data_IF_457108199130
#
_entry.id   IF_457108199130
#
_cell.length_a   1.000
_cell.length_b   1.000
_cell.length_c   1.000
_cell.angle_alpha   90.00
_cell.angle_beta   90.00
_cell.angle_gamma   90.00
#
_symmetry.space_group_name_H-M   'P 1'
#
loop_
_entity.id
_entity.type
_entity.pdbx_description
1 polymer ?
#
# COMPACT_ATOMS: atom_id res chain seq x y z
N UNK A 1 -100.35 20.42 -10.12
CA UNK A 1 -100.07 21.84 -9.40
C UNK A 1 -99.01 21.22 -8.74
N UNK A 2 -97.95 22.40 -8.87
CA UNK A 2 -96.59 22.33 -8.49
C UNK A 2 -95.38 22.06 -9.57
N UNK A 3 -94.30 22.78 -9.37
CA UNK A 3 -94.29 24.13 -8.81
C UNK A 3 -93.23 25.10 -9.48
N UNK A 4 -93.29 26.16 -9.29
CA UNK A 4 -92.26 26.96 -10.11
C UNK A 4 -90.43 26.77 -10.03
N UNK A 5 -89.83 27.41 -11.06
CA UNK A 5 -88.32 27.07 -10.74
C UNK A 5 -87.58 28.01 -9.60
N UNK A 6 -86.79 26.82 -9.45
CA UNK A 6 -86.16 27.43 -8.36
C UNK A 6 -85.20 28.21 -8.71
N UNK A 7 -84.39 28.94 -8.31
CA UNK A 7 -83.28 30.31 -8.23
C UNK A 7 -81.86 29.32 -8.04
N UNK A 8 -80.78 29.58 -8.82
CA UNK A 8 -79.52 28.95 -8.85
C UNK A 8 -78.66 29.37 -7.84
N UNK A 9 -78.54 28.62 -6.56
CA UNK A 9 -77.63 29.00 -5.86
C UNK A 9 -76.30 29.34 -6.23
N UNK A 10 -75.32 30.10 -5.87
CA UNK A 10 -74.20 30.99 -6.24
C UNK A 10 -72.67 29.29 -5.54
N UNK A 11 -72.47 29.44 -6.08
CA UNK A 11 -70.94 28.49 -5.40
C UNK A 11 -70.18 28.65 -6.73
N UNK A 12 -69.14 29.39 -5.27
CA UNK A 12 -67.67 29.45 -5.14
C UNK A 12 -66.41 29.18 -6.42
N UNK A 13 -65.59 29.69 -6.71
CA UNK A 13 -64.74 29.41 -7.42
C UNK A 13 -63.73 28.65 -6.29
N UNK A 14 -63.55 27.50 -6.69
CA UNK A 14 -62.13 27.14 -6.27
C UNK A 14 -61.21 26.80 -6.81
N UNK A 15 -60.21 28.25 -6.36
CA UNK A 15 -58.76 28.03 -6.70
C UNK A 15 -57.94 27.00 -6.43
N UNK A 16 -57.82 26.18 -7.63
CA UNK A 16 -56.69 25.05 -7.97
C UNK A 16 -55.34 25.79 -8.24
N UNK A 17 -54.73 26.03 -6.94
CA UNK A 17 -53.04 26.32 -7.15
C UNK A 17 -52.58 25.01 -7.35
N UNK A 18 -51.53 25.42 -8.53
CA UNK A 18 -51.46 24.01 -8.76
C UNK A 18 -49.83 23.77 -8.24
N UNK A 19 -49.86 22.36 -7.74
CA UNK A 19 -48.58 22.22 -7.82
C UNK A 19 -48.18 21.52 -8.52
N UNK A 20 -47.71 22.45 -9.44
CA UNK A 20 -47.00 22.15 -10.61
C UNK A 20 -45.38 22.53 -10.47
N UNK A 21 -45.05 23.20 -9.35
CA UNK A 21 -43.74 23.64 -9.13
C UNK A 21 -42.81 22.22 -8.42
N UNK A 22 -43.64 20.88 -7.77
CA UNK A 22 -42.80 20.39 -6.97
C UNK A 22 -42.13 19.49 -7.87
N UNK A 23 -42.86 18.96 -8.70
CA UNK A 23 -42.91 17.80 -9.55
C UNK A 23 -41.53 18.18 -10.68
N UNK A 24 -41.54 19.39 -10.94
CA UNK A 24 -40.55 20.24 -11.87
C UNK A 24 -39.06 19.96 -11.13
N UNK A 25 -39.48 20.63 -10.11
CA UNK A 25 -38.05 20.36 -8.89
C UNK A 25 -37.08 19.27 -8.82
N UNK A 26 -38.34 18.56 -8.36
CA UNK A 26 -37.57 16.98 -8.01
C UNK A 26 -37.39 16.50 -9.19
N UNK A 27 -38.35 16.59 -10.43
CA UNK A 27 -37.56 15.49 -11.91
C UNK A 27 -35.99 16.41 -11.66
N UNK A 28 -35.77 17.60 -11.78
CA UNK A 28 -34.66 18.48 -12.26
C UNK A 28 -33.27 17.87 -11.04
N UNK A 29 -33.79 17.91 -9.68
CA UNK A 29 -32.93 17.33 -9.03
C UNK A 29 -32.59 15.44 -8.89
N UNK A 30 -33.62 14.77 -9.62
CA UNK A 30 -33.45 13.30 -9.68
C UNK A 30 -32.49 13.46 -11.25
N UNK A 31 -32.24 14.33 -12.30
CA UNK A 31 -31.67 14.63 -12.81
C UNK A 31 -30.36 14.99 -12.93
N UNK A 32 -29.79 15.74 -11.76
CA UNK A 32 -29.38 16.42 -12.17
C UNK A 32 -28.38 15.66 -11.03
N UNK A 33 -28.70 14.58 -10.05
CA UNK A 33 -28.08 13.97 -9.11
C UNK A 33 -27.46 12.28 -10.12
N UNK A 34 -28.67 11.97 -11.02
CA UNK A 34 -28.18 10.82 -12.36
C UNK A 34 -26.96 11.51 -12.80
N UNK A 35 -27.48 12.36 -13.83
CA UNK A 35 -25.98 12.95 -14.32
C UNK A 35 -24.55 13.35 -12.88
N UNK A 36 -24.60 13.95 -12.02
CA UNK A 36 -23.76 13.57 -11.09
C UNK A 36 -23.10 11.80 -11.27
N UNK A 37 -24.04 11.27 -11.06
CA UNK A 37 -23.68 9.32 -10.97
C UNK A 37 -23.16 8.80 -11.80
N UNK A 38 -23.47 9.22 -13.09
CA UNK A 38 -23.08 9.18 -14.48
C UNK A 38 -21.79 9.41 -14.75
N UNK A 39 -21.87 10.66 -14.04
CA UNK A 39 -19.78 11.23 -14.63
C UNK A 39 -19.16 11.12 -13.26
N UNK A 40 -19.82 11.07 -12.03
CA UNK A 40 -18.48 10.12 -11.31
C UNK A 40 -18.17 8.29 -11.65
N UNK A 41 -19.42 7.71 -12.39
CA UNK A 41 -19.22 6.62 -12.70
C UNK A 41 -18.24 6.69 -13.96
N UNK A 42 -18.41 7.72 -15.04
CA UNK A 42 -17.52 7.63 -16.08
C UNK A 42 -16.42 7.56 -15.68
N UNK A 43 -15.55 8.66 -14.88
CA UNK A 43 -14.31 9.29 -14.04
C UNK A 43 -13.83 8.43 -13.44
N UNK A 44 -14.41 7.35 -13.01
CA UNK A 44 -14.35 5.96 -12.01
C UNK A 44 -14.15 4.83 -13.13
N UNK A 45 -14.69 4.40 -14.20
CA UNK A 45 -14.28 3.85 -15.53
C UNK A 45 -13.25 4.33 -16.70
N UNK A 46 -13.22 5.77 -16.51
CA UNK A 46 -12.25 6.28 -17.01
C UNK A 46 -10.48 6.96 -16.54
N UNK A 47 -11.07 6.38 -14.75
CA UNK A 47 -9.37 6.13 -13.89
C UNK A 47 -8.86 5.10 -15.09
N UNK A 48 -7.64 5.09 -14.81
CA UNK A 48 -6.41 3.95 -15.62
C UNK A 48 -6.72 2.77 -14.52
N UNK A 49 -7.39 1.81 -15.47
CA UNK A 49 -7.30 0.62 -14.87
C UNK A 49 -6.26 -0.17 -14.74
N UNK A 50 -5.26 0.09 -13.67
CA UNK A 50 -3.68 -0.83 -13.92
C UNK A 50 -3.24 -0.20 -12.58
N UNK A 51 -2.15 -1.25 -11.99
CA UNK A 51 -2.12 -0.58 -10.44
C UNK A 51 -0.96 0.07 -10.82
N UNK A 52 -0.74 1.76 -10.66
CA UNK A 52 -0.22 2.62 -10.93
C UNK A 52 -0.48 4.37 -10.70
N UNK A 53 -1.73 4.38 -10.43
CA UNK A 53 -1.97 5.61 -10.19
C UNK A 53 -2.52 6.50 -8.46
N UNK A 54 -2.12 5.26 -7.63
CA UNK A 54 -2.21 5.71 -5.81
C UNK A 54 -1.03 5.62 -5.49
N UNK A 55 0.21 5.83 -5.79
CA UNK A 55 1.02 6.36 -5.54
C UNK A 55 0.95 7.96 -4.46
N UNK A 56 1.63 8.02 -3.28
CA UNK A 56 1.61 9.06 -2.46
C UNK A 56 3.44 9.17 -2.73
N UNK A 57 4.10 10.04 -2.05
CA UNK A 57 5.29 10.06 -2.00
C UNK A 57 6.22 8.49 -1.09
N UNK A 58 5.33 7.58 -0.76
CA UNK A 58 5.41 6.58 -0.06
C UNK A 58 5.28 7.03 1.73
N UNK A 59 5.53 7.77 1.82
CA UNK A 59 5.57 8.71 3.51
C UNK A 59 4.10 8.97 3.55
N UNK A 60 2.82 9.10 2.81
CA UNK A 60 1.59 9.29 2.52
C UNK A 60 0.96 8.30 1.61
N UNK A 61 0.66 7.24 1.69
CA UNK A 61 -0.24 6.31 1.26
C UNK A 61 -1.69 6.66 1.36
N UNK A 62 -2.31 6.59 0.11
CA UNK A 62 -3.74 6.49 0.34
C UNK A 62 -4.39 5.63 0.57
N UNK A 63 -5.94 5.58 1.21
CA UNK A 63 -6.19 3.73 1.43
C UNK A 63 -6.31 3.25 -0.20
N UNK A 64 -6.04 2.92 -1.35
CA UNK A 64 -5.95 2.33 -2.73
C UNK A 64 -4.53 1.50 -2.47
N UNK A 65 -3.21 3.00 -2.25
CA UNK A 65 -2.07 2.05 -2.42
C UNK A 65 -1.93 1.32 -0.88
N UNK A 66 -2.46 1.19 -0.14
CA UNK A 66 -2.46 0.20 0.78
C UNK A 66 -3.09 -1.79 0.40
N UNK A 67 -4.19 -1.32 -0.90
CA UNK A 67 -4.53 -2.60 -0.96
C UNK A 67 -3.32 -3.58 -1.84
N UNK A 68 -3.87 -5.12 -0.75
CA UNK A 68 -2.88 -6.55 -1.33
C UNK A 68 -3.57 -7.10 -2.15
N UNK A 69 -2.69 -7.75 -3.01
CA UNK A 69 -3.31 -8.97 -3.94
C UNK A 69 -3.53 -10.16 -3.05
N UNK A 70 -4.79 -10.62 -3.30
CA UNK A 70 -5.28 -11.73 -2.45
C UNK A 70 -5.01 -12.94 -2.79
N UNK A 71 -4.51 -12.90 -4.27
CA UNK A 71 -4.21 -14.01 -4.56
C UNK A 71 -2.66 -14.19 -4.54
N UNK A 72 -1.94 -13.60 -4.09
CA UNK A 72 -0.34 -13.59 -3.44
C UNK A 72 -0.78 -14.59 -2.47
N UNK A 73 0.70 -15.60 -2.39
CA UNK A 73 0.96 -16.80 -1.91
C UNK A 73 0.65 -16.30 0.13
N UNK A 74 0.11 -17.47 0.69
CA UNK A 74 -0.55 -16.87 2.23
C UNK A 74 0.89 -16.36 3.10
N UNK A 75 1.87 -16.92 3.01
CA UNK A 75 3.29 -16.59 3.43
C UNK A 75 3.82 -15.20 3.02
N UNK A 76 3.61 -15.00 1.85
CA UNK A 76 3.91 -13.69 1.45
C UNK A 76 3.00 -12.25 1.90
N UNK A 77 1.41 -13.14 1.63
CA UNK A 77 0.52 -11.65 2.13
C UNK A 77 0.35 -11.47 3.74
N UNK A 78 0.93 -12.60 4.79
CA UNK A 78 1.31 -12.29 6.27
C UNK A 78 2.01 -11.49 6.04
N UNK A 79 3.39 -11.37 5.49
CA UNK A 79 4.31 -10.33 5.63
C UNK A 79 4.18 -9.00 5.17
N UNK A 80 3.33 -9.14 3.85
CA UNK A 80 3.05 -7.82 3.36
C UNK A 80 1.96 -7.02 4.65
N UNK A 81 0.83 -7.77 4.80
CA UNK A 81 0.01 -7.11 5.76
C UNK A 81 0.90 -6.65 6.63
N UNK A 82 1.65 -7.30 7.42
CA UNK A 82 2.57 -6.99 8.90
C UNK A 82 2.92 -5.30 7.67
N UNK A 83 3.80 -5.12 6.94
CA UNK A 83 4.31 -4.36 6.32
C UNK A 83 3.47 -3.08 6.46
N UNK A 84 2.55 -3.36 5.74
CA UNK A 84 1.52 -2.12 5.40
C UNK A 84 0.50 -2.00 6.66
N UNK A 85 0.52 -2.43 8.00
CA UNK A 85 0.01 -2.55 9.09
C UNK A 85 0.88 -1.42 10.18
N UNK A 86 2.07 -1.77 9.79
CA UNK A 86 3.16 -0.93 11.03
C UNK A 86 4.43 -0.65 9.88
N UNK A 87 4.20 0.21 8.62
CA UNK A 87 5.05 0.63 8.58
C UNK A 87 5.67 2.11 9.08
N UNK A 88 4.77 2.60 9.83
CA UNK A 88 5.55 3.80 10.42
C UNK A 88 4.89 4.05 12.24
N UNK A 89 4.71 2.93 12.66
CA UNK A 89 4.96 2.34 13.96
C UNK A 89 6.62 3.14 14.65
N UNK A 90 5.85 3.80 15.63
CA UNK A 90 6.97 4.22 16.63
C UNK A 90 7.38 3.28 17.43
N UNK A 91 6.89 1.66 18.22
CA UNK A 91 6.55 1.24 18.89
C UNK A 91 6.51 -0.34 18.97
N UNK A 92 7.35 -1.18 19.24
CA UNK A 92 6.60 -2.62 19.62
C UNK A 92 6.90 -3.25 20.19
N UNK A 93 5.93 -3.65 21.32
CA UNK A 93 5.64 -4.72 22.50
C UNK A 93 7.20 -5.82 22.73
N UNK A 94 6.92 -5.96 21.17
CA UNK A 94 7.32 -7.78 21.13
C UNK A 94 9.31 -7.53 20.71
N UNK A 95 9.37 -6.59 19.91
CA UNK A 95 10.45 -6.58 19.30
C UNK A 95 11.67 -5.10 19.48
N UNK A 96 10.54 -4.32 19.72
CA UNK A 96 10.85 -2.74 19.98
C UNK A 96 11.09 -2.12 18.77
N UNK A 97 11.71 -0.55 18.83
CA UNK A 97 12.29 0.31 17.34
C UNK A 97 13.72 0.50 18.13
N UNK A 98 14.21 0.64 16.50
CA UNK A 98 15.73 1.30 16.74
C UNK A 98 16.11 2.79 16.10
N UNK A 99 14.35 3.17 16.02
CA UNK A 99 14.55 4.72 15.69
C UNK A 99 14.85 4.87 13.91
N UNK A 100 15.91 5.85 13.57
CA UNK A 100 16.24 5.63 12.44
C UNK A 100 17.04 4.09 11.89
N UNK A 101 17.44 4.12 12.60
CA UNK A 101 18.07 2.33 12.23
C UNK A 101 17.56 1.49 12.17
N UNK A 102 16.16 1.41 12.18
CA UNK A 102 15.17 0.26 12.03
C UNK A 102 15.15 -0.65 10.81
N UNK A 103 15.69 -0.39 9.56
CA UNK A 103 15.76 -0.81 8.65
C UNK A 103 15.44 -2.14 8.59
N UNK A 104 16.37 -3.13 8.75
CA UNK A 104 16.62 -4.82 9.23
C UNK A 104 15.65 -4.95 10.09
N UNK A 105 15.66 -4.51 11.58
CA UNK A 105 15.24 -4.98 12.32
C UNK A 105 13.52 -5.11 12.28
N UNK A 106 12.85 -4.51 11.55
CA UNK A 106 11.13 -4.29 10.97
C UNK A 106 11.78 -5.02 9.82
N UNK A 107 11.99 -5.37 9.11
CA UNK A 107 12.58 -6.79 7.63
C UNK A 107 12.71 -7.69 8.45
N UNK A 108 13.29 -7.69 9.54
CA UNK A 108 13.45 -9.05 9.99
C UNK A 108 12.17 -9.44 10.94
N UNK A 109 11.51 -8.39 11.82
CA UNK A 109 9.94 -9.25 12.19
C UNK A 109 8.62 -9.36 10.68
N UNK A 110 9.17 -8.75 9.96
CA UNK A 110 8.30 -9.38 8.73
C UNK A 110 8.51 -10.88 8.33
N UNK A 111 9.69 -11.37 8.07
CA UNK A 111 10.24 -12.48 8.03
C UNK A 111 9.93 -13.64 8.99
N UNK A 112 9.69 -13.26 10.31
CA UNK A 112 9.04 -13.53 11.23
C UNK A 112 7.59 -13.81 10.74
N UNK A 113 6.78 -13.18 10.49
CA UNK A 113 5.51 -13.15 10.34
C UNK A 113 5.19 -13.98 8.58
N UNK A 114 6.09 -13.97 7.44
CA UNK A 114 6.17 -14.84 6.38
C UNK A 114 6.32 -16.39 6.59
N UNK A 115 6.81 -16.48 8.28
CA UNK A 115 7.40 -17.58 8.93
C UNK A 115 8.60 -18.52 8.62
N UNK A 116 9.84 -17.28 8.90
CA UNK A 116 11.19 -17.86 9.05
C UNK A 116 11.21 -17.92 10.26
N UNK A 117 11.93 -19.24 10.12
CA UNK A 117 12.26 -19.78 11.93
C UNK A 117 13.56 -19.39 12.25
N UNK A 118 14.39 -18.57 13.52
CA UNK A 118 15.41 -18.04 13.76
C UNK A 118 16.31 -18.93 14.20
N UNK A 119 17.64 -19.17 14.10
CA UNK A 119 18.77 -20.04 14.28
C UNK A 119 19.65 -19.51 15.38
N UNK A 120 21.12 -19.71 15.35
CA UNK A 120 21.59 -19.33 16.41
C UNK A 120 22.34 -17.75 15.87
N UNK A 121 22.23 -17.41 14.60
CA UNK A 121 23.18 -16.44 14.08
C UNK A 121 21.87 -15.19 13.76
N UNK A 122 20.59 -15.86 13.53
CA UNK A 122 19.46 -14.44 13.24
C UNK A 122 18.70 -14.70 14.14
N UNK A 123 18.21 -14.18 15.30
CA UNK A 123 16.72 -14.23 16.06
C UNK A 123 17.10 -13.02 16.91
N UNK A 124 16.00 -12.86 17.83
CA UNK A 124 15.85 -11.67 18.60
C UNK A 124 15.03 -11.97 19.99
N UNK A 125 14.84 -11.49 20.71
CA UNK A 125 14.41 -11.22 22.10
C UNK A 125 13.19 -10.99 22.28
N UNK A 126 12.11 -11.11 23.11
CA UNK A 126 10.74 -10.63 22.88
C UNK A 126 10.41 -10.12 24.41
N UNK A 127 11.19 -9.31 24.89
CA UNK A 127 11.20 -8.19 25.76
C UNK A 127 10.87 -6.99 25.45
N UNK A 128 11.18 -6.47 24.27
CA UNK A 128 10.36 -5.39 23.67
C UNK A 128 12.14 -4.35 23.62
N UNK A 129 13.24 -4.92 24.02
CA UNK A 129 14.99 -4.29 23.87
C UNK A 129 15.00 -4.67 22.68
N UNK A 130 14.94 -3.58 21.59
CA UNK A 130 15.70 -3.47 20.63
C UNK A 130 16.76 -4.09 20.10
N UNK A 131 17.37 -3.76 21.50
CA UNK A 131 19.19 -3.86 20.81
C UNK A 131 19.25 -5.30 21.85
N UNK A 132 18.73 -6.30 22.07
CA UNK A 132 18.58 -7.54 22.99
C UNK A 132 18.39 -8.32 22.23
N UNK A 133 18.84 -8.40 20.15
CA UNK A 133 18.45 -9.05 18.96
C UNK A 133 20.64 -9.80 18.64
N UNK A 134 20.47 -10.61 17.85
CA UNK A 134 21.54 -11.04 17.04
C UNK A 134 22.02 -9.65 16.08
N UNK A 135 23.51 -9.54 16.22
CA UNK A 135 23.72 -8.73 15.38
C UNK A 135 23.42 -8.75 14.13
N UNK A 136 22.85 -10.13 13.33
CA UNK A 136 22.37 -9.87 12.07
C UNK A 136 20.62 -9.77 11.60
N UNK A 137 20.32 -9.74 13.06
CA UNK A 137 18.65 -8.88 12.96
C UNK A 137 18.51 -7.38 12.97
N UNK A 138 19.91 -6.85 12.93
CA UNK A 138 19.95 -5.09 13.93
C UNK A 138 20.76 -4.71 12.71
N UNK A 139 21.43 -5.18 11.85
CA UNK A 139 22.49 -4.70 10.98
C UNK A 139 22.24 -5.45 9.18
N UNK A 140 21.96 -4.27 8.62
CA UNK A 140 21.83 -4.19 7.24
C UNK A 140 22.77 -5.13 6.70
N UNK A 141 23.77 -4.82 7.14
CA UNK A 141 25.53 -5.31 6.40
C UNK A 141 25.82 -6.78 6.27
N UNK A 142 25.30 -6.89 8.13
CA UNK A 142 25.28 -8.08 8.55
C UNK A 142 24.53 -9.61 8.23
N UNK A 143 23.43 -8.73 8.07
CA UNK A 143 22.04 -9.37 7.52
C UNK A 143 22.40 -9.89 6.28
N UNK A 144 22.94 -9.31 5.08
CA UNK A 144 23.79 -9.60 4.01
C UNK A 144 24.92 -10.32 4.05
N UNK A 145 25.06 -10.59 4.76
CA UNK A 145 26.07 -11.73 4.99
C UNK A 145 25.75 -12.99 5.84
N UNK A 146 24.73 -13.30 6.25
CA UNK A 146 23.96 -13.87 6.87
C UNK A 146 22.96 -14.47 5.63
N UNK A 147 22.98 -13.83 4.79
CA UNK A 147 21.91 -14.30 3.62
C UNK A 147 23.02 -14.69 2.82
N UNK A 148 24.18 -14.80 2.59
CA UNK A 148 25.13 -14.55 1.43
C UNK A 148 25.38 -16.40 1.75
N UNK A 149 25.72 -16.32 3.24
CA UNK A 149 26.43 -17.82 4.03
C UNK A 149 24.96 -18.83 3.83
N UNK A 150 23.20 -18.26 3.86
CA UNK A 150 22.40 -19.17 4.25
C UNK A 150 21.45 -19.23 2.76
N UNK A 151 22.06 -19.91 1.47
CA UNK A 151 21.77 -19.71 0.07
C UNK A 151 20.28 -20.59 0.17
N UNK A 152 20.01 -21.59 1.26
CA UNK A 152 18.63 -21.95 1.19
C UNK A 152 17.71 -21.09 1.67
N UNK A 153 18.00 -19.55 2.40
CA UNK A 153 16.97 -18.93 2.75
C UNK A 153 16.49 -18.01 1.42
N UNK A 154 17.42 -17.27 0.93
CA UNK A 154 17.25 -16.68 -0.11
C UNK A 154 18.37 -16.28 -1.79
N UNK A 155 17.47 -16.36 -2.93
CA UNK A 155 18.77 -16.20 -3.77
C UNK A 155 18.79 -15.28 -4.11
N UNK A 156 20.45 -14.75 -4.30
CA UNK A 156 20.76 -13.17 -5.05
C UNK A 156 20.33 -12.73 -5.79
N UNK A 157 19.72 -11.84 -6.12
CA UNK A 157 19.54 -10.54 -7.65
C UNK A 157 20.04 -9.48 -8.06
N UNK A 158 20.72 -8.89 -9.02
CA UNK A 158 21.07 -8.02 -8.77
C UNK A 158 20.24 -6.98 -9.68
N UNK A 159 20.04 -5.74 -9.11
CA UNK A 159 19.31 -4.68 -10.40
C UNK A 159 18.88 -5.45 -11.66
N UNK A 160 19.91 -5.85 -12.13
CA UNK A 160 19.82 -6.20 -13.95
C UNK A 160 18.55 -6.94 -14.35
N UNK A 161 18.09 -7.66 -12.94
CA UNK A 161 17.66 -9.09 -12.73
C UNK A 161 15.91 -8.74 -12.75
N UNK A 162 15.68 -7.57 -12.09
CA UNK A 162 14.19 -7.22 -11.66
C UNK A 162 13.08 -7.92 -12.30
N UNK A 163 13.26 -8.41 -13.73
CA UNK A 163 11.94 -9.23 -14.14
C UNK A 163 12.11 -10.54 -13.12
N UNK A 164 12.72 -10.94 -12.16
CA UNK A 164 12.89 -12.04 -11.10
C UNK A 164 12.57 -11.57 -9.64
N UNK A 165 12.56 -10.62 -10.09
CA UNK A 165 12.19 -9.64 -8.36
C UNK A 165 10.29 -9.86 -8.08
N UNK A 166 9.61 -10.09 -7.34
CA UNK A 166 8.21 -10.35 -6.85
C UNK A 166 7.95 -10.01 -5.38
N UNK A 167 6.93 -9.49 -4.76
CA UNK A 167 6.43 -9.10 -3.53
C UNK A 167 6.65 -9.86 -2.65
N UNK A 168 7.17 -9.58 -1.48
CA UNK A 168 7.93 -10.14 -0.21
C UNK A 168 9.67 -10.57 -0.33
N UNK A 169 10.41 -10.04 -1.49
CA UNK A 169 11.53 -10.47 -1.74
C UNK A 169 12.15 -9.09 -0.94
N UNK A 170 13.07 -9.46 -0.46
CA UNK A 170 14.02 -8.68 0.59
C UNK A 170 15.08 -7.13 -0.81
N UNK A 171 14.83 -6.33 -0.48
CA UNK A 171 15.78 -5.70 -1.27
C UNK A 171 16.79 -4.87 -0.47
N UNK A 172 18.12 -4.39 -0.44
CA UNK A 172 18.85 -3.57 0.15
C UNK A 172 19.77 -2.73 -1.35
N UNK A 173 20.05 -1.77 -0.09
CA UNK A 173 20.68 -0.51 -0.73
C UNK A 173 22.03 -0.52 -0.31
N UNK A 174 22.58 -0.25 -1.04
CA UNK A 174 24.31 0.79 -0.75
C UNK A 174 24.24 1.87 -1.53
N UNK A 175 24.27 3.02 -0.39
CA UNK A 175 23.61 4.50 -0.84
C UNK A 175 24.86 4.81 -1.14
N UNK A 176 25.94 4.53 -1.15
CA UNK A 176 27.42 5.51 -1.60
C UNK A 176 28.38 3.84 -2.26
N UNK A 177 27.48 3.51 -2.86
CA UNK A 177 28.58 2.18 -3.66
C UNK A 177 29.32 1.76 -2.57
N UNK A 178 29.60 1.46 -1.40
CA UNK A 178 30.97 1.03 -0.82
C UNK A 178 30.74 -0.71 -0.60
N UNK A 179 29.40 -1.10 -0.83
CA UNK A 179 29.75 -2.67 -0.73
C UNK A 179 28.62 -2.99 0.00
N UNK A 180 28.48 -2.10 0.90
CA UNK A 180 28.28 -2.60 2.65
C UNK A 180 26.78 -3.20 2.50
N UNK A 181 26.33 -2.66 1.67
CA UNK A 181 24.44 -2.89 1.67
C UNK A 181 23.85 -2.26 3.31
N UNK A 182 23.51 -1.15 3.46
CA UNK A 182 23.69 -0.19 4.71
C UNK A 182 22.08 -0.25 4.86
N UNK A 183 21.41 -0.43 3.95
CA UNK A 183 20.06 -0.24 3.93
C UNK A 183 18.88 -1.30 3.62
N UNK A 184 17.99 -1.70 4.63
CA UNK A 184 17.25 -3.34 3.63
C UNK A 184 15.72 -2.51 4.28
N UNK A 185 15.02 -3.24 3.20
CA UNK A 185 13.40 -3.38 3.19
C UNK A 185 12.82 -4.37 2.43
N UNK A 186 11.28 -4.29 2.91
CA UNK A 186 10.63 -5.53 1.71
C UNK A 186 9.78 -4.67 0.46
N UNK A 187 9.77 -5.70 -0.71
CA UNK A 187 9.74 -5.27 -1.76
C UNK A 187 8.15 -5.53 -1.86
N UNK A 188 7.32 -4.34 -1.83
CA UNK A 188 5.67 -4.26 -1.67
C UNK A 188 4.76 -4.70 -3.29
N UNK A 189 5.90 -4.20 -4.53
CA UNK A 189 5.08 -4.15 -5.42
C UNK A 189 6.12 -4.77 -6.57
N UNK A 190 5.48 -5.14 -7.52
CA UNK A 190 6.65 -5.10 -8.90
C UNK A 190 5.65 -5.18 -10.19
N UNK A 191 6.12 -3.72 -11.05
CA UNK A 191 5.01 -3.26 -11.86
C UNK A 191 5.63 -2.99 -13.50
N UNK A 192 4.84 -3.48 -14.43
CA UNK A 192 5.85 -3.51 -15.46
C UNK A 192 4.81 -2.69 -16.37
N UNK A 193 5.36 -1.98 -17.17
CA UNK A 193 5.17 -0.36 -17.62
C UNK A 193 4.75 -1.15 -18.98
N UNK A 194 4.43 0.01 -20.16
CA UNK A 194 3.85 -0.05 -21.41
C UNK A 194 4.54 -0.73 -22.30
N UNK A 195 6.12 -0.06 -22.00
CA UNK A 195 7.36 -0.38 -22.89
C UNK A 195 8.07 -1.58 -22.67
N UNK A 196 7.91 -2.38 -20.75
CA UNK A 196 8.39 -3.42 -20.59
C UNK A 196 8.85 -3.17 -19.60
N UNK A 197 9.52 -2.04 -19.21
CA UNK A 197 10.51 -1.59 -17.68
C UNK A 197 9.41 -1.83 -16.59
N UNK A 198 10.29 -2.64 -15.50
CA UNK A 198 10.04 -3.53 -14.75
C UNK A 198 10.11 -2.23 -13.37
N UNK A 199 9.22 -1.56 -12.71
CA UNK A 199 9.16 -0.76 -11.60
C UNK A 199 9.17 -2.25 -10.20
N UNK A 200 10.03 -1.37 -9.12
CA UNK A 200 10.09 -2.40 -8.23
C UNK A 200 9.82 -1.24 -7.15
N UNK A 201 8.85 -1.71 -6.34
CA UNK A 201 8.36 -0.52 -5.11
C UNK A 201 8.69 -1.75 -3.96
N UNK A 202 9.20 -0.82 -2.60
CA UNK A 202 9.48 -1.08 -0.90
C UNK A 202 8.97 -0.26 0.07
N UNK A 203 8.71 -0.97 0.75
CA UNK A 203 8.00 -0.58 2.40
C UNK A 203 9.21 -1.31 3.33
N UNK A 204 9.03 -0.22 4.28
CA UNK A 204 10.10 -0.07 5.50
C UNK A 204 10.00 0.95 6.50
N UNK A 205 10.87 0.99 7.51
CA UNK A 205 10.65 1.79 8.60
C UNK A 205 12.03 3.05 8.73
N UNK A 206 12.76 2.80 8.21
CA UNK A 206 14.08 3.93 8.23
C UNK A 206 13.48 4.99 6.74
N UNK A 207 13.49 5.98 7.56
CA UNK A 207 12.53 6.79 6.55
C UNK A 207 11.42 5.89 6.54
N UNK A 208 10.03 6.00 7.19
CA UNK A 208 9.12 5.24 6.76
C UNK A 208 8.31 5.43 6.11
N UNK A 209 8.23 4.38 4.78
CA UNK A 209 7.60 4.32 3.71
C UNK A 209 6.89 3.13 3.50
N UNK A 210 5.68 3.30 2.72
CA UNK A 210 5.21 2.05 1.62
C UNK A 210 4.80 2.67 0.53
N UNK A 211 5.06 1.39 -0.78
CA UNK A 211 5.43 1.46 -1.87
C UNK A 211 6.17 2.33 -2.49
N UNK A 212 7.35 3.20 -2.06
CA UNK A 212 8.18 4.04 -2.88
C UNK A 212 9.12 3.57 -3.73
N UNK A 213 9.37 3.84 -5.12
CA UNK A 213 10.04 3.20 -5.49
C UNK A 213 11.42 2.92 -5.52
N UNK A 214 11.68 2.26 -6.00
CA UNK A 214 13.35 1.62 -5.65
C UNK A 214 14.65 2.68 -6.13
N UNK A 215 14.09 3.58 -7.39
CA UNK A 215 15.02 4.65 -7.83
C UNK A 215 14.60 6.23 -7.25
N UNK A 216 13.81 6.19 -6.24
CA UNK A 216 13.86 7.49 -5.69
C UNK A 216 14.45 7.77 -4.67
N UNK A 217 15.93 7.82 -5.03
CA UNK A 217 16.45 8.47 -3.56
C UNK A 217 17.46 9.73 -4.23
N UNK A 218 17.08 10.72 -4.17
CA UNK A 218 17.55 12.18 -4.57
C UNK A 218 18.85 12.54 -3.86
N UNK A 219 18.99 11.92 -2.51
CA UNK A 219 19.92 12.22 -1.19
C UNK A 219 21.38 11.25 -1.29
N UNK A 220 21.21 10.21 -2.45
CA UNK A 220 22.19 9.05 -2.44
C UNK A 220 22.24 8.93 -4.12
N UNK A 221 23.13 9.51 -5.17
CA UNK A 221 23.18 9.48 -6.53
C UNK A 221 23.74 8.59 -6.83
N UNK A 222 24.82 7.58 -5.69
CA UNK A 222 25.51 6.71 -6.24
C UNK A 222 25.20 5.77 -5.92
N UNK A 223 23.57 5.47 -4.92
CA UNK A 223 23.12 4.13 -4.77
C UNK A 223 23.15 2.75 -5.93
N UNK A 224 23.66 1.64 -5.59
CA UNK A 224 22.77 0.49 -5.94
C UNK A 224 22.40 -0.01 -5.19
N UNK A 225 21.20 -0.93 -6.10
CA UNK A 225 20.01 -1.76 -5.35
C UNK A 225 20.70 -3.05 -6.00
N UNK A 226 19.98 -3.94 -5.06
CA UNK A 226 20.03 -5.99 -4.44
C UNK A 226 18.88 -6.44 -3.98
N UNK A 227 18.73 -7.10 -4.69
CA UNK A 227 17.40 -8.05 -4.04
C UNK A 227 17.85 -9.30 -3.77
N UNK A 228 17.10 -10.18 -2.48
CA UNK A 228 17.00 -11.40 -2.36
C UNK A 228 15.97 -12.24 -2.65
N UNK A 229 15.97 -13.33 -3.33
CA UNK A 229 14.70 -13.50 -3.88
C UNK A 229 14.38 -14.61 -2.62
N UNK A 230 13.39 -14.72 -2.14
CA UNK A 230 12.96 -15.13 -0.92
C UNK A 230 11.56 -16.28 -1.90
N UNK A 231 11.83 -17.74 -1.40
CA UNK A 231 10.74 -18.96 -1.69
C UNK A 231 9.90 -18.62 -1.10
N UNK A 232 8.21 -18.76 -1.84
CA UNK A 232 7.11 -18.51 -1.59
C UNK A 232 6.43 -19.71 -0.30
#
# INVERSE_FOLDING_TARGET
>A
MSPPPERPAPEIYVRRRLVVGGAALVAVALITWLVITIVLAIVAASAPTGPGTQGGDGSHPNQAALELDPELPAPVLRQLEYVRDHWNADSSERYGVLGVDDCVNFTSQTLIERGWVVDEEWWYSEDGDAYAHSPAWRSSTIFRDYLASHPERATPLSDAQRAKVKPGDIVQFDWDASGDRDHTAIVTAVREGDDGEIDVYYGGHTDATWDRSVDDHPKHPDTEVYYWSVAD
#
